data_IF_222280383945
#
_entry.id   IF_222280383945
#
_cell.length_a   1.000
_cell.length_b   1.000
_cell.length_c   1.000
_cell.angle_alpha   90.00
_cell.angle_beta   90.00
_cell.angle_gamma   90.00
#
_symmetry.space_group_name_H-M   'P 1'
#
loop_
_entity.id
_entity.type
_entity.pdbx_description
1 polymer ?
#
# COMPACT_ATOMS: atom_id res chain seq x y z
N UNK A 1 21.06 69.73 -3.33
CA UNK A 1 20.88 68.60 -3.42
C UNK A 1 22.08 67.28 -3.06
N UNK A 2 21.74 66.62 -2.12
CA UNK A 2 22.74 65.42 -1.41
C UNK A 2 22.04 64.00 -2.40
N UNK A 3 23.29 64.06 -3.39
CA UNK A 3 23.15 62.37 -4.03
C UNK A 3 23.58 61.85 -2.68
N UNK A 4 23.54 60.44 -2.73
CA UNK A 4 23.83 59.57 -1.75
C UNK A 4 25.08 59.03 -2.93
N UNK A 5 25.64 58.58 -1.78
CA UNK A 5 27.26 58.12 -2.04
C UNK A 5 27.17 56.69 -2.57
N UNK A 6 27.92 56.74 -4.27
CA UNK A 6 28.03 55.06 -4.46
C UNK A 6 28.15 53.88 -3.30
N UNK A 7 28.80 54.35 -2.12
CA UNK A 7 28.50 53.10 -1.61
C UNK A 7 27.19 52.82 -0.46
N UNK A 8 26.25 54.05 -0.73
CA UNK A 8 25.07 53.41 -0.18
C UNK A 8 23.98 53.05 -0.84
N UNK A 9 24.11 53.37 -2.14
CA UNK A 9 23.41 52.76 -3.70
C UNK A 9 23.74 51.27 -4.05
N UNK A 10 25.21 50.95 -3.75
CA UNK A 10 25.28 49.64 -3.65
C UNK A 10 24.42 49.14 -2.54
N UNK A 11 25.26 49.10 -1.36
CA UNK A 11 24.55 48.68 -0.20
C UNK A 11 22.74 48.31 -0.33
N UNK A 12 21.98 49.49 -0.73
CA UNK A 12 20.59 49.04 -1.07
C UNK A 12 20.68 48.15 -2.38
N UNK A 13 21.27 48.07 -3.14
CA UNK A 13 21.35 47.08 -4.54
C UNK A 13 21.43 45.81 -3.63
N UNK A 14 22.43 45.78 -3.15
CA UNK A 14 22.54 44.28 -2.31
C UNK A 14 21.52 43.99 -1.49
N UNK A 15 21.40 44.82 -0.58
CA UNK A 15 20.04 44.54 0.57
C UNK A 15 19.00 44.06 0.12
N UNK A 16 18.17 44.45 -1.74
CA UNK A 16 17.14 44.30 -2.44
C UNK A 16 17.45 43.07 -3.20
N UNK A 17 18.95 42.37 -3.26
CA UNK A 17 19.24 41.50 -3.89
C UNK A 17 19.13 40.35 -2.80
N UNK A 18 19.47 40.35 -1.96
CA UNK A 18 19.45 39.16 -0.64
C UNK A 18 17.79 39.23 -0.58
N UNK A 19 16.69 40.20 -0.39
CA UNK A 19 15.71 40.09 -0.16
C UNK A 19 15.15 39.74 -1.62
N UNK A 20 14.99 39.92 -2.47
CA UNK A 20 14.47 38.92 -3.97
C UNK A 20 14.85 37.29 -3.36
N UNK A 21 16.00 37.24 -3.06
CA UNK A 21 16.22 35.82 -2.99
C UNK A 21 15.90 35.20 -1.93
N UNK A 22 15.61 35.72 -0.74
CA UNK A 22 15.12 35.36 0.13
C UNK A 22 13.03 34.70 -0.22
N UNK A 23 12.45 35.57 -0.72
CA UNK A 23 11.55 35.65 -1.11
C UNK A 23 11.17 34.47 -2.36
N UNK A 24 12.28 34.27 -3.10
CA UNK A 24 12.50 33.22 -3.90
C UNK A 24 12.45 31.84 -3.30
N UNK A 25 13.42 31.48 -2.57
CA UNK A 25 13.48 30.65 -1.35
C UNK A 25 12.04 30.31 -0.53
N UNK A 26 11.56 31.13 0.38
CA UNK A 26 10.21 31.31 0.59
C UNK A 26 9.05 30.41 -0.34
N UNK A 27 9.08 31.33 -1.64
CA UNK A 27 8.18 30.97 -2.33
C UNK A 27 8.68 29.26 -3.29
N UNK A 28 9.71 29.18 -3.16
CA UNK A 28 10.08 27.54 -3.32
C UNK A 28 9.60 26.08 -2.65
N UNK A 29 10.32 27.03 -1.34
CA UNK A 29 9.84 26.24 0.37
C UNK A 29 8.16 25.92 -0.10
N UNK A 30 7.26 26.93 -0.29
CA UNK A 30 6.00 26.89 -0.13
C UNK A 30 4.99 26.13 -1.57
N UNK A 31 5.65 26.33 -2.44
CA UNK A 31 5.60 25.52 -3.99
C UNK A 31 5.70 23.98 -3.37
N UNK A 32 7.18 23.63 -2.66
CA UNK A 32 7.32 22.28 -2.48
C UNK A 32 6.36 21.70 -1.41
N UNK A 33 6.18 22.61 -0.36
CA UNK A 33 5.28 22.03 1.31
C UNK A 33 3.46 21.82 -0.32
N UNK A 34 2.64 22.65 -0.49
CA UNK A 34 1.89 22.66 -2.07
C UNK A 34 1.97 21.64 -2.80
N UNK A 35 2.97 21.08 -3.03
CA UNK A 35 3.50 19.85 -4.09
C UNK A 35 3.43 18.60 -2.91
N UNK A 36 3.47 18.86 -1.94
CA UNK A 36 3.38 17.53 -0.78
C UNK A 36 2.14 17.44 -0.70
N UNK A 37 1.51 18.21 -0.51
CA UNK A 37 0.04 18.60 -0.18
C UNK A 37 -0.91 18.21 -1.21
N UNK A 38 -0.16 18.71 -2.55
CA UNK A 38 -0.98 17.78 -3.73
C UNK A 38 -1.35 16.56 -4.04
N UNK A 39 0.27 15.90 -3.59
CA UNK A 39 0.81 14.53 -3.65
C UNK A 39 -0.91 13.56 -2.62
N UNK A 40 -0.99 14.44 -1.62
CA UNK A 40 -1.88 13.59 -0.14
C UNK A 40 -3.85 13.70 -1.16
N UNK A 41 -3.96 15.01 -2.14
CA UNK A 41 -5.36 14.77 -2.15
C UNK A 41 -5.52 14.22 -3.60
N UNK A 42 -4.80 14.11 -4.13
CA UNK A 42 -5.06 13.21 -5.84
C UNK A 42 -4.35 11.97 -5.51
N UNK A 43 -3.99 11.55 -4.32
CA UNK A 43 -3.61 9.78 -4.29
C UNK A 43 -4.80 9.16 -3.82
N UNK A 44 -5.78 8.94 -4.12
CA UNK A 44 -6.88 7.88 -4.23
C UNK A 44 -6.26 6.88 -4.54
N UNK A 45 -5.02 6.22 -4.53
CA UNK A 45 -4.53 4.81 -5.00
C UNK A 45 -6.05 3.82 -3.70
N UNK A 46 -7.10 3.57 -4.59
CA UNK A 46 -7.46 2.24 -3.73
C UNK A 46 -6.87 0.94 -3.42
N UNK A 47 -6.56 1.26 -2.56
CA UNK A 47 -5.20 0.30 -1.72
C UNK A 47 -6.25 -1.30 -2.10
N UNK A 48 -5.36 -1.85 -2.37
CA UNK A 48 -5.69 -3.38 -2.33
C UNK A 48 -5.79 -4.00 -1.69
N UNK A 49 -6.31 -3.56 -0.53
CA UNK A 49 -6.06 -4.15 0.53
C UNK A 49 -7.56 -4.87 1.27
N UNK A 50 -7.21 -6.49 1.09
CA UNK A 50 -8.24 -7.16 1.55
C UNK A 50 -8.72 -6.68 3.08
N UNK A 51 -9.84 -6.57 3.08
CA UNK A 51 -10.33 -6.48 4.58
C UNK A 51 -11.63 -6.88 4.80
N UNK A 52 -11.86 -8.30 5.08
CA UNK A 52 -12.69 -8.90 5.86
C UNK A 52 -14.19 -8.38 6.67
N UNK A 53 -13.69 -7.34 7.55
CA UNK A 53 -13.63 -6.73 8.80
C UNK A 53 -14.39 -5.41 8.56
N UNK A 54 -14.38 -4.59 7.04
CA UNK A 54 -14.85 -3.17 6.66
C UNK A 54 -16.49 -3.53 6.77
N UNK A 55 -17.37 -2.92 6.94
CA UNK A 55 -18.79 -2.41 6.37
C UNK A 55 -19.22 -2.49 4.80
N UNK A 56 -18.35 -2.37 4.55
CA UNK A 56 -18.02 -2.39 2.93
C UNK A 56 -18.19 -3.55 2.22
N UNK A 57 -18.41 -4.73 3.17
CA UNK A 57 -18.83 -5.85 2.85
C UNK A 57 -20.42 -6.18 2.33
N UNK A 58 -20.93 -5.24 3.59
CA UNK A 58 -22.48 -5.83 3.47
C UNK A 58 -23.36 -4.96 2.53
N UNK A 59 -23.07 -4.73 1.41
CA UNK A 59 -24.24 -3.79 0.70
C UNK A 59 -24.35 -4.66 0.05
N UNK A 60 -26.16 -5.16 -0.06
CA UNK A 60 -27.03 -5.57 -1.22
C UNK A 60 -26.96 -5.43 -2.34
N UNK A 61 -26.59 -4.41 -2.46
CA UNK A 61 -26.85 -3.37 -4.22
C UNK A 61 -25.38 -2.89 -4.87
N UNK A 62 -24.58 -3.16 -4.02
CA UNK A 62 -23.40 -3.57 -4.91
C UNK A 62 -23.18 -4.56 -6.02
N UNK A 63 -23.73 -5.39 -5.54
CA UNK A 63 -23.98 -6.79 -6.58
C UNK A 63 -24.79 -6.77 -7.88
N UNK A 64 -25.17 -5.89 -8.42
CA UNK A 64 -26.23 -5.48 -9.14
C UNK A 64 -25.18 -4.81 -10.54
N UNK A 65 -25.29 -5.53 -11.65
CA UNK A 65 -24.73 -4.88 -13.06
C UNK A 65 -25.43 -3.41 -13.92
N UNK A 66 -26.44 -3.00 -12.69
CA UNK A 66 -27.31 -2.00 -13.58
C UNK A 66 -27.39 -0.67 -13.09
N UNK A 67 -26.05 0.07 -12.76
CA UNK A 67 -26.12 1.27 -12.53
C UNK A 67 -24.85 1.64 -12.83
N UNK A 68 -24.22 1.41 -14.40
CA UNK A 68 -22.89 1.77 -14.80
C UNK A 68 -23.44 2.29 -16.22
N UNK A 69 -24.34 3.48 -16.20
CA UNK A 69 -24.59 3.86 -17.34
C UNK A 69 -24.25 5.63 -17.84
N UNK A 70 -23.06 6.17 -16.88
CA UNK A 70 -23.07 7.45 -16.86
C UNK A 70 -21.17 7.69 -17.25
N UNK A 71 -20.57 7.06 -17.32
CA UNK A 71 -18.89 6.96 -17.12
C UNK A 71 -17.90 6.40 -18.15
N UNK A 72 -18.99 6.66 -19.12
CA UNK A 72 -18.84 6.53 -20.74
C UNK A 72 -17.59 7.72 -21.02
N UNK A 73 -16.35 7.86 -20.69
CA UNK A 73 -14.86 8.59 -20.69
C UNK A 73 -14.13 8.66 -19.63
N UNK A 74 -12.92 7.45 -19.72
CA UNK A 74 -11.94 8.10 -19.17
C UNK A 74 -10.94 7.72 -19.99
N UNK A 75 -10.41 8.29 -20.37
CA UNK A 75 -9.03 7.77 -21.76
C UNK A 75 -7.89 6.92 -20.69
N UNK A 76 -7.68 5.70 -20.92
CA UNK A 76 -6.34 5.04 -20.43
C UNK A 76 -5.68 5.45 -20.89
N UNK A 77 -4.78 6.07 -20.19
CA UNK A 77 -3.05 6.65 -20.19
C UNK A 77 -2.26 6.31 -18.96
N UNK A 78 -2.62 5.50 -18.28
CA UNK A 78 -1.99 4.80 -17.31
C UNK A 78 -0.96 3.98 -18.09
N UNK A 79 0.41 4.45 -17.61
CA UNK A 79 1.42 3.17 -18.69
C UNK A 79 1.40 2.35 -18.00
N UNK A 80 1.17 1.48 -19.33
CA UNK A 80 1.00 0.04 -19.56
C UNK A 80 2.49 -0.46 -19.76
N UNK A 81 2.86 -0.88 -18.35
CA UNK A 81 3.78 -1.50 -17.99
C UNK A 81 2.99 -3.01 -17.12
N UNK A 82 2.19 -3.53 -17.96
CA UNK A 82 1.42 -4.39 -17.66
C UNK A 82 2.72 -5.34 -17.26
N UNK A 83 3.37 -5.08 -16.44
CA UNK A 83 3.99 -6.55 -16.16
C UNK A 83 3.38 -7.35 -15.41
N UNK A 84 3.08 -8.59 -15.78
CA UNK A 84 2.24 -9.91 -15.49
C UNK A 84 2.18 -9.76 -14.14
N UNK A 85 1.29 -9.57 -13.15
CA UNK A 85 1.51 -9.47 -12.00
C UNK A 85 1.10 -11.11 -10.95
N UNK A 86 2.30 -11.68 -11.12
CA UNK A 86 2.16 -12.60 -10.11
C UNK A 86 1.06 -12.56 -9.32
N UNK A 87 -0.36 -12.94 -9.17
CA UNK A 87 -1.07 -13.00 -7.60
C UNK A 87 -0.87 -14.50 -7.05
N UNK A 88 -0.39 -15.04 -6.28
CA UNK A 88 -0.10 -15.83 -5.76
C UNK A 88 -1.50 -16.08 -4.89
N UNK A 89 -1.99 -17.79 -4.90
CA UNK A 89 -3.17 -18.33 -4.28
C UNK A 89 -3.10 -17.56 -2.72
N UNK A 90 -4.05 -17.44 -2.18
CA UNK A 90 -3.34 -17.12 -0.52
C UNK A 90 -4.64 -17.65 0.15
N UNK A 91 -4.81 -18.26 1.18
CA UNK A 91 -6.08 -18.55 2.24
C UNK A 91 -5.74 -18.10 3.53
N UNK A 92 -6.98 -16.90 3.86
CA UNK A 92 -7.06 -16.90 5.62
C UNK A 92 -7.76 -17.46 6.41
N UNK A 93 -7.57 -18.31 7.50
CA UNK A 93 -8.45 -18.96 8.62
C UNK A 93 -8.42 -18.55 9.71
N UNK A 94 -9.18 -18.06 10.48
CA UNK A 94 -9.07 -17.31 11.88
C UNK A 94 -9.41 -18.99 12.48
N UNK A 95 -8.73 -18.86 13.69
CA UNK A 95 -8.62 -19.71 15.04
C UNK A 95 -9.22 -18.42 16.27
N UNK A 96 -9.67 -19.28 17.39
CA UNK A 96 -9.66 -18.65 18.86
C UNK A 96 -8.67 -17.48 19.19
N UNK A 97 -7.47 -17.96 18.98
CA UNK A 97 -6.19 -17.88 19.61
C UNK A 97 -5.79 -16.79 18.79
N UNK A 98 -5.69 -17.04 17.33
CA UNK A 98 -4.46 -17.26 16.15
C UNK A 98 -5.53 -16.18 14.30
N UNK A 99 -4.80 -15.72 13.99
CA UNK A 99 -5.44 -15.93 12.89
C UNK A 99 -3.77 -16.31 11.80
N UNK A 100 -4.32 -17.38 10.91
CA UNK A 100 -3.21 -17.82 10.17
C UNK A 100 -3.14 -18.12 8.82
N UNK A 101 -2.56 -17.21 7.93
CA UNK A 101 -2.00 -17.14 6.47
C UNK A 101 -1.35 -17.57 6.02
N UNK A 102 -1.83 -18.45 4.57
CA UNK A 102 -1.12 -19.44 3.70
C UNK A 102 -1.07 -19.01 2.68
N UNK A 103 0.44 -18.56 1.64
CA UNK A 103 0.37 -18.12 1.19
C UNK A 103 1.37 -18.85 -0.07
N UNK A 104 0.74 -19.63 -1.35
CA UNK A 104 1.39 -20.50 -2.47
C UNK A 104 2.07 -19.64 -3.60
N UNK A 105 3.45 -20.08 -3.01
CA UNK A 105 5.06 -19.16 -3.36
C UNK A 105 5.86 -20.50 -4.05
N UNK A 106 5.63 -21.39 -4.66
CA UNK A 106 6.96 -22.53 -5.24
C UNK A 106 7.86 -21.76 -6.38
N UNK A 107 8.82 -21.97 -5.84
CA UNK A 107 10.17 -21.91 -6.67
C UNK A 107 10.59 -20.31 -6.34
N UNK A 108 10.20 -19.87 -4.82
CA UNK A 108 10.59 -18.76 -4.69
C UNK A 108 11.27 -19.10 -3.22
N UNK A 109 12.51 -18.48 -2.83
CA UNK A 109 13.12 -18.19 -1.55
C UNK A 109 12.70 -17.95 -0.82
N UNK A 110 12.97 -17.95 0.66
CA UNK A 110 12.65 -17.04 1.61
C UNK A 110 12.96 -15.82 1.97
N UNK A 111 14.13 -15.39 1.19
CA UNK A 111 15.00 -14.29 1.06
C UNK A 111 14.26 -13.26 -0.21
N UNK A 112 13.83 -14.05 -1.18
CA UNK A 112 12.95 -13.42 -2.72
C UNK A 112 11.49 -12.92 -2.33
N UNK A 113 11.29 -12.90 -0.56
CA UNK A 113 9.70 -13.01 -0.23
C UNK A 113 9.71 -11.74 1.19
N UNK A 114 9.01 -10.60 1.40
CA UNK A 114 8.77 -9.84 2.48
C UNK A 114 7.90 -9.90 2.69
N UNK A 115 7.95 -10.32 4.42
CA UNK A 115 6.16 -9.97 5.01
C UNK A 115 6.82 -8.22 6.02
N UNK A 116 5.59 -7.96 6.02
CA UNK A 116 5.54 -6.36 6.72
C UNK A 116 4.85 -5.98 7.18
N UNK A 117 4.22 -5.10 8.53
CA UNK A 117 3.49 -4.70 8.66
C UNK A 117 3.23 -3.16 8.37
N UNK A 118 2.50 -2.94 8.22
CA UNK A 118 2.28 -1.00 8.03
C UNK A 118 1.59 -0.53 8.68
N UNK A 119 1.71 0.65 8.91
CA UNK A 119 0.38 1.72 9.54
C UNK A 119 -1.39 1.06 9.36
N UNK A 120 -1.98 1.30 10.54
CA UNK A 120 -3.63 0.76 10.49
C UNK A 120 -3.72 -0.96 10.77
N UNK A 121 -2.43 -1.56 10.84
CA UNK A 121 -2.58 -3.27 11.27
C UNK A 121 -2.63 -3.99 10.09
N UNK A 122 -2.00 -3.06 8.62
CA UNK A 122 -2.13 -3.73 7.45
C UNK A 122 -0.77 -4.71 7.24
N UNK A 123 -1.02 -6.12 7.28
CA UNK A 123 -0.18 -7.25 6.60
C UNK A 123 0.55 -6.95 4.87
N UNK A 124 1.03 -6.47 5.64
CA UNK A 124 1.88 -7.03 3.41
C UNK A 124 2.70 -7.99 3.46
N UNK A 125 2.42 -8.64 2.23
CA UNK A 125 3.25 -9.69 1.48
C UNK A 125 3.74 -9.52 0.37
N UNK A 126 5.08 -9.38 0.10
CA UNK A 126 5.57 -8.91 -1.19
C UNK A 126 6.86 -9.80 -1.80
N UNK A 127 6.95 -9.56 -2.88
CA UNK A 127 8.22 -10.17 -3.92
C UNK A 127 8.10 -10.21 -5.16
N UNK A 128 9.59 -10.95 -6.05
CA UNK A 128 9.33 -11.21 -7.19
C UNK A 128 9.66 -12.19 -7.42
N UNK A 129 8.89 -13.24 -8.31
CA UNK A 129 8.97 -14.49 -9.45
C UNK A 129 9.98 -14.25 -10.81
N UNK A 130 11.19 -14.04 -10.49
CA UNK A 130 12.09 -14.11 -11.68
C UNK A 130 11.70 -15.33 -12.43
N UNK A 131 12.45 -15.20 -13.84
CA UNK A 131 12.22 -16.43 -14.64
C UNK A 131 13.28 -17.10 -14.51
N UNK A 132 13.72 -18.44 -14.91
CA UNK A 132 14.73 -18.94 -14.81
C UNK A 132 15.72 -18.59 -15.53
N UNK A 133 17.27 -18.68 -15.36
CA UNK A 133 17.71 -17.72 -16.23
C UNK A 133 18.42 -18.87 -17.90
N UNK A 134 18.26 -18.26 -19.05
CA UNK A 134 17.62 -18.61 -20.18
C UNK A 134 18.83 -19.40 -20.83
N UNK A 135 19.53 -20.72 -21.03
CA UNK A 135 20.50 -20.84 -21.73
C UNK A 135 20.65 -20.57 -23.42
N UNK A 136 21.70 -19.99 -23.45
CA UNK A 136 21.56 -19.64 -25.36
C UNK A 136 21.05 -20.74 -26.26
N UNK A 137 20.69 -22.32 -25.99
CA UNK A 137 20.73 -23.58 -26.64
C UNK A 137 18.75 -23.58 -26.01
N UNK A 138 18.54 -23.36 -25.33
CA UNK A 138 17.03 -23.98 -25.14
C UNK A 138 15.85 -23.08 -25.68
N UNK A 139 15.25 -24.64 -25.83
CA UNK A 139 14.18 -24.20 -27.18
C UNK A 139 12.69 -24.59 -26.32
N UNK A 140 12.16 -23.69 -25.85
CA UNK A 140 11.15 -23.22 -25.33
C UNK A 140 9.93 -23.75 -26.17
N UNK A 141 9.14 -24.94 -25.57
CA UNK A 141 8.21 -25.57 -26.53
C UNK A 141 6.84 -24.84 -25.47
N UNK A 142 6.57 -24.73 -24.37
CA UNK A 142 5.75 -23.74 -24.08
C UNK A 142 5.78 -23.33 -22.53
N UNK A 143 5.34 -21.98 -22.19
CA UNK A 143 5.31 -21.47 -20.94
C UNK A 143 4.02 -21.26 -20.56
N UNK A 144 4.01 -21.19 -19.18
CA UNK A 144 2.45 -21.05 -18.42
C UNK A 144 2.74 -20.49 -17.21
N UNK A 145 4.27 -20.28 -16.66
CA UNK A 145 4.75 -20.56 -15.11
C UNK A 145 4.20 -19.01 -15.65
N UNK A 146 3.56 -18.10 -14.71
CA UNK A 146 3.84 -16.36 -14.62
C UNK A 146 4.66 -15.90 -13.83
N UNK A 147 5.77 -15.03 -14.23
CA UNK A 147 7.05 -14.02 -13.78
C UNK A 147 6.43 -12.76 -13.23
N UNK A 148 7.04 -12.42 -12.68
CA UNK A 148 6.85 -10.64 -11.94
C UNK A 148 6.66 -10.25 -10.48
N UNK A 149 6.75 -9.44 -9.96
CA UNK A 149 6.31 -8.64 -9.05
C UNK A 149 5.12 -9.14 -8.31
N UNK A 150 4.96 -9.36 -6.80
CA UNK A 150 3.04 -9.42 -6.21
C UNK A 150 3.70 -8.74 -5.08
N UNK A 151 2.28 -7.88 -4.89
CA UNK A 151 2.09 -7.48 -3.40
C UNK A 151 0.24 -7.97 -3.04
N UNK A 152 0.48 -8.32 -2.06
CA UNK A 152 -0.67 -8.56 -1.14
C UNK A 152 -1.03 -8.07 0.03
N UNK A 153 -1.89 -7.26 0.43
CA UNK A 153 -2.09 -6.16 1.54
C UNK A 153 -3.34 -6.99 2.43
N UNK A 154 -3.05 -7.20 3.44
CA UNK A 154 -4.70 -7.63 4.44
C UNK A 154 -4.83 -6.67 5.79
N UNK A 155 -6.05 -6.03 6.07
CA UNK A 155 -6.07 -5.23 6.99
C UNK A 155 -6.17 -6.41 8.19
N UNK A 156 -5.65 -6.67 9.08
CA UNK A 156 -5.88 -7.17 10.32
C UNK A 156 -7.05 -6.95 11.45
N UNK A 157 -7.62 -7.58 12.21
CA UNK A 157 -8.51 -7.04 13.37
C UNK A 157 -8.00 -6.56 14.45
N UNK A 158 -8.75 -5.35 15.32
CA UNK A 158 -8.41 -4.81 16.05
C UNK A 158 -7.57 -5.51 17.14
N UNK A 159 -7.86 -6.48 17.55
CA UNK A 159 -7.28 -7.53 18.97
C UNK A 159 -6.20 -8.28 18.06
N UNK A 160 -5.29 -8.34 16.74
CA UNK A 160 -4.37 -8.96 16.35
C UNK A 160 -2.93 -8.25 17.10
N UNK A 161 -1.95 -9.21 17.78
CA UNK A 161 -0.82 -9.00 18.57
C UNK A 161 0.10 -8.68 17.48
N UNK A 162 0.37 -7.38 16.69
CA UNK A 162 1.19 -7.48 16.04
C UNK A 162 2.64 -7.35 15.96
N UNK A 163 3.42 -7.01 17.57
CA UNK A 163 4.89 -8.05 17.84
C UNK A 163 4.79 -8.94 17.83
N UNK A 164 3.78 -9.95 18.00
CA UNK A 164 4.27 -11.75 18.05
C UNK A 164 3.97 -12.56 17.00
N UNK A 165 3.56 -11.83 15.45
CA UNK A 165 3.51 -12.01 14.09
C UNK A 165 4.83 -13.62 13.88
N UNK A 166 4.35 -14.50 13.24
CA UNK A 166 5.54 -15.23 12.65
C UNK A 166 5.43 -15.81 11.62
N UNK A 167 6.38 -15.81 11.00
CA UNK A 167 6.52 -16.03 9.42
C UNK A 167 7.73 -17.35 9.18
N UNK A 168 6.84 -18.09 8.59
CA UNK A 168 7.60 -19.45 8.14
C UNK A 168 7.51 -19.92 6.78
N UNK A 169 8.56 -20.55 5.96
CA UNK A 169 8.17 -20.69 4.95
C UNK A 169 8.76 -22.33 4.42
N UNK A 170 7.72 -23.23 3.87
CA UNK A 170 8.20 -24.20 3.72
C UNK A 170 7.63 -25.24 2.42
N UNK A 171 8.55 -25.82 1.68
CA UNK A 171 7.75 -26.57 0.08
C UNK A 171 7.10 -25.85 -0.29
N UNK A 172 7.74 -24.46 -0.70
CA UNK A 172 7.15 -23.37 -1.34
C UNK A 172 6.07 -22.48 -0.76
N UNK A 173 5.31 -22.60 0.60
CA UNK A 173 4.40 -22.32 0.96
C UNK A 173 4.69 -21.44 2.21
N UNK A 174 4.57 -20.01 2.19
CA UNK A 174 4.45 -19.50 3.10
C UNK A 174 3.35 -18.97 4.08
N UNK A 175 3.59 -19.42 5.58
CA UNK A 175 2.31 -19.34 6.53
C UNK A 175 2.97 -18.28 7.63
N UNK A 176 2.11 -17.77 7.80
CA UNK A 176 1.99 -16.58 9.00
C UNK A 176 0.71 -16.51 9.70
N UNK A 177 1.39 -16.60 11.07
CA UNK A 177 0.81 -16.63 12.09
C UNK A 177 0.05 -15.36 12.84
N UNK A 178 -0.28 -14.89 12.94
CA UNK A 178 -0.66 -14.07 13.71
C UNK A 178 -2.09 -13.98 15.14
N UNK A 179 -1.02 -13.72 16.36
CA UNK A 179 -1.81 -13.95 17.60
C UNK A 179 -2.67 -12.97 17.75
N UNK A 180 -3.66 -13.39 18.45
CA UNK A 180 -4.72 -12.68 18.82
C UNK A 180 -4.68 -12.33 21.01
N UNK A 181 -5.27 -11.13 21.18
CA UNK A 181 -4.62 -10.30 22.35
C UNK A 181 -6.42 -11.51 23.40
N UNK A 182 -5.94 -11.62 24.22
CA UNK A 182 -6.92 -12.63 25.33
C UNK A 182 -7.91 -11.67 25.15
N UNK A 183 -8.82 -11.73 24.76
CA UNK A 183 -9.92 -10.47 25.04
C UNK A 183 -10.77 -11.48 25.89
N UNK A 184 -11.22 -10.42 27.14
CA UNK A 184 -12.49 -11.16 28.15
C UNK A 184 -13.39 -11.20 27.76
N UNK A 185 -13.98 -12.43 27.31
CA UNK A 185 -14.99 -12.92 27.28
C UNK A 185 -16.31 -11.75 27.85
N UNK A 186 -16.69 -10.95 26.63
CA UNK A 186 -18.16 -9.94 26.79
C UNK A 186 -18.67 -10.81 27.80
N UNK A 187 -19.61 -10.17 28.77
CA UNK A 187 -20.65 -10.56 29.45
C UNK A 187 -21.66 -10.40 29.03
N UNK A 188 -22.30 -11.39 29.13
CA UNK A 188 -23.71 -11.41 28.26
C UNK A 188 -24.36 -10.66 29.41
N UNK A 189 -24.98 -9.43 29.26
CA UNK A 189 -25.87 -9.06 29.86
C UNK A 189 -27.66 -8.93 29.88
N UNK A 190 -28.66 -9.84 30.59
CA UNK A 190 -29.84 -10.18 30.29
C UNK A 190 -30.25 -9.10 30.19
N UNK A 191 -31.22 -8.39 28.52
CA UNK A 191 -32.27 -6.96 28.64
C UNK A 191 -33.19 -7.88 29.34
N UNK A 192 -34.33 -7.44 30.03
CA UNK A 192 -35.34 -7.40 30.55
C UNK A 192 -36.06 -6.83 29.03
N UNK A 193 -37.49 -7.33 28.72
CA UNK A 193 -38.57 -6.93 27.73
C UNK A 193 -39.57 -6.48 29.34
N UNK A 194 -40.03 -5.12 29.02
CA UNK A 194 -40.89 -4.62 29.64
C UNK A 194 -42.01 -4.35 28.22
N UNK A 195 -43.70 -4.83 29.49
CA UNK A 195 -44.77 -5.02 28.49
C UNK A 195 -45.87 -4.00 29.48
#
# INVERSE_FOLDING_TARGET
>A
QNFPSSATIYIQLTLLYINVLQNCIKLCASIHESLLMALSLFGGRRSNVFDPFSLDIWDPFEGFPMVSSSVANVPSSAGRETAAVVNPRIDWKETPETHIIRADLPGLNKEEVKVEIEDGRVLQISGERNREHEEKNDKWHRVERVTGKFLRRFRLPENATMDQVKATMENGVLTIIVPKEEEKKPEVKPVQISG
#
